data_IF_117507761750
#
_entry.id   IF_117507761750
#
_cell.length_a   1.000
_cell.length_b   1.000
_cell.length_c   1.000
_cell.angle_alpha   90.00
_cell.angle_beta   90.00
_cell.angle_gamma   90.00
#
_symmetry.space_group_name_H-M   'P 1'
#
loop_
_entity.id
_entity.type
_entity.pdbx_description
1 polymer ?
#
# COMPACT_ATOMS: atom_id res chain seq x y z
N UNK A 1 -20.53 -27.01 21.48
CA UNK A 1 -20.00 -26.18 22.99
C UNK A 1 -18.96 -25.43 21.36
N UNK A 2 -19.85 -24.46 21.25
CA UNK A 2 -18.86 -23.19 20.79
C UNK A 2 -18.02 -22.57 21.52
N UNK A 3 -17.08 -23.00 21.81
CA UNK A 3 -16.47 -22.25 22.54
C UNK A 3 -15.97 -20.76 21.85
N UNK A 4 -15.39 -19.49 22.14
CA UNK A 4 -15.40 -18.52 21.87
C UNK A 4 -14.19 -18.46 20.61
N UNK A 5 -14.58 -17.94 19.18
CA UNK A 5 -13.87 -18.39 18.40
C UNK A 5 -12.90 -17.52 18.71
N UNK A 6 -11.67 -18.11 17.65
CA UNK A 6 -10.53 -17.05 17.67
C UNK A 6 -10.06 -16.38 16.59
N UNK A 7 -9.93 -15.11 16.39
CA UNK A 7 -10.17 -14.36 14.87
C UNK A 7 -9.06 -13.08 15.17
N UNK A 8 -7.76 -13.58 13.94
CA UNK A 8 -6.65 -12.77 14.11
C UNK A 8 -7.10 -11.72 13.33
N UNK A 9 -6.54 -10.48 13.75
CA UNK A 9 -6.49 -9.18 13.06
C UNK A 9 -4.86 -9.22 12.65
N UNK A 10 -4.36 -9.29 11.36
CA UNK A 10 -3.15 -8.66 10.85
C UNK A 10 -3.10 -7.49 10.09
N UNK A 11 -2.56 -6.55 10.89
CA UNK A 11 -2.16 -5.03 10.26
C UNK A 11 -1.12 -5.38 9.15
N UNK A 12 0.24 -5.90 9.23
CA UNK A 12 0.41 -5.94 8.18
C UNK A 12 1.21 -7.85 7.98
N UNK A 13 0.76 -8.52 6.85
CA UNK A 13 0.68 -9.85 6.46
C UNK A 13 2.23 -9.57 5.37
N UNK A 14 3.31 -10.45 6.77
CA UNK A 14 4.63 -10.62 6.39
C UNK A 14 4.75 -11.62 4.93
N UNK A 15 5.78 -11.20 4.06
CA UNK A 15 6.06 -12.00 2.89
C UNK A 15 4.90 -11.67 1.92
N UNK A 16 3.82 -10.87 2.18
CA UNK A 16 2.63 -10.96 1.04
C UNK A 16 3.30 -11.09 -0.35
N UNK A 17 4.80 -10.26 -0.71
CA UNK A 17 5.37 -10.05 -2.14
C UNK A 17 5.91 -11.26 -2.14
N UNK A 18 5.96 -12.81 -1.90
CA UNK A 18 6.44 -13.35 -2.69
C UNK A 18 5.04 -14.55 -2.60
N UNK A 19 4.30 -14.09 -3.55
CA UNK A 19 3.17 -14.53 -3.94
C UNK A 19 2.87 -15.51 -5.08
N UNK A 20 4.05 -15.73 -5.36
CA UNK A 20 4.52 -16.65 -6.80
C UNK A 20 5.67 -17.12 -6.72
N UNK A 21 5.83 -17.90 -7.14
CA UNK A 21 7.26 -18.38 -7.52
C UNK A 21 8.07 -17.67 -8.67
N UNK A 22 9.20 -17.17 -8.14
CA UNK A 22 10.25 -16.31 -9.17
C UNK A 22 11.06 -16.84 -9.65
N UNK A 23 11.74 -18.34 -8.99
CA UNK A 23 12.74 -19.26 -9.17
C UNK A 23 12.05 -20.37 -9.29
N UNK A 24 12.23 -21.80 -10.02
CA UNK A 24 11.90 -22.91 -10.09
C UNK A 24 12.56 -23.72 -8.42
N UNK A 25 11.78 -24.29 -7.46
CA UNK A 25 12.04 -24.98 -6.14
C UNK A 25 11.62 -24.05 -5.15
N UNK A 26 11.04 -22.61 -5.80
CA UNK A 26 10.64 -22.20 -4.76
C UNK A 26 9.62 -22.09 -3.70
N UNK A 27 9.36 -21.78 -2.60
CA UNK A 27 8.08 -21.59 -1.91
C UNK A 27 7.33 -20.67 -2.14
N UNK A 28 6.17 -20.30 -1.81
CA UNK A 28 5.29 -19.19 -1.79
C UNK A 28 5.04 -19.16 -0.50
N UNK A 29 5.76 -18.13 0.04
CA UNK A 29 5.73 -18.05 1.29
C UNK A 29 4.39 -17.50 2.00
N UNK A 30 4.23 -16.48 1.47
CA UNK A 30 2.59 -16.11 1.61
C UNK A 30 1.82 -17.16 1.68
N UNK A 31 1.42 -17.74 1.03
CA UNK A 31 0.59 -18.99 1.02
C UNK A 31 0.83 -19.85 2.34
N UNK A 32 2.14 -20.51 1.97
CA UNK A 32 2.79 -21.32 3.43
C UNK A 32 2.11 -20.78 4.98
N UNK A 33 2.12 -19.22 4.48
CA UNK A 33 1.84 -18.43 6.65
C UNK A 33 0.40 -18.61 6.23
N UNK A 34 -0.29 -18.06 5.29
CA UNK A 34 -1.71 -18.37 5.05
C UNK A 34 -2.07 -19.75 5.78
N UNK A 35 -1.71 -20.61 5.32
CA UNK A 35 -2.29 -21.64 5.79
C UNK A 35 -2.00 -22.77 6.92
N UNK A 36 -0.42 -21.94 7.11
CA UNK A 36 -0.29 -22.15 9.01
C UNK A 36 -1.07 -21.53 9.84
N UNK A 37 -1.58 -19.87 9.48
CA UNK A 37 -2.45 -19.27 10.12
C UNK A 37 -3.71 -19.92 10.30
N UNK A 38 -4.35 -20.03 9.19
CA UNK A 38 -5.66 -20.98 9.24
C UNK A 38 -5.61 -22.08 9.91
N UNK A 39 -4.74 -23.25 10.14
CA UNK A 39 -4.97 -23.93 11.16
C UNK A 39 -4.86 -23.76 12.72
N UNK A 40 -4.95 -22.17 13.35
CA UNK A 40 -4.60 -22.09 14.14
C UNK A 40 -5.84 -20.20 14.65
N UNK A 41 -6.66 -20.50 13.54
CA UNK A 41 -7.83 -19.60 13.96
C UNK A 41 -9.05 -19.51 13.62
N UNK A 42 -10.28 -19.42 14.01
CA UNK A 42 -11.08 -19.59 13.37
C UNK A 42 -12.26 -18.37 12.54
N UNK A 43 -10.86 -17.15 11.89
CA UNK A 43 -11.16 -16.32 11.53
C UNK A 43 -10.01 -15.30 10.97
N UNK A 44 -9.83 -14.70 9.55
CA UNK A 44 -8.61 -14.16 9.64
C UNK A 44 -9.00 -12.68 9.16
N UNK A 45 -9.06 -11.44 8.88
CA UNK A 45 -8.95 -10.09 8.66
C UNK A 45 -7.63 -9.66 8.33
N UNK A 46 -7.22 -8.95 7.12
CA UNK A 46 -6.27 -8.77 6.86
C UNK A 46 -6.14 -7.28 6.38
N UNK A 47 -5.17 -6.02 6.41
CA UNK A 47 -5.16 -4.86 5.93
C UNK A 47 -4.02 -4.62 4.67
N UNK A 48 -4.76 -4.15 3.69
CA UNK A 48 -4.45 -3.98 2.31
C UNK A 48 -3.54 -4.93 1.92
N UNK A 49 -3.72 -6.34 1.68
CA UNK A 49 -2.98 -6.94 1.33
C UNK A 49 -2.36 -7.16 -0.27
N UNK A 50 -1.06 -7.29 -0.25
CA UNK A 50 -0.51 -7.05 -1.43
C UNK A 50 -1.03 -8.10 -2.72
N UNK A 51 -0.94 -9.10 -2.25
CA UNK A 51 -1.88 -10.30 -3.07
C UNK A 51 -2.67 -10.93 -2.69
N UNK A 52 -4.17 -10.79 -2.86
CA UNK A 52 -5.18 -10.83 -1.97
C UNK A 52 -5.47 -12.49 -2.06
N UNK A 53 -5.34 -13.04 -3.53
CA UNK A 53 -5.11 -14.38 -4.08
C UNK A 53 -4.50 -15.30 -3.18
N UNK A 54 -3.30 -14.71 -2.38
CA UNK A 54 -2.41 -15.82 -1.26
C UNK A 54 -3.77 -16.51 -0.43
N UNK A 55 -5.11 -15.75 -0.27
CA UNK A 55 -5.87 -15.94 1.15
C UNK A 55 -6.86 -16.45 0.22
N UNK A 56 -7.15 -16.81 -0.89
CA UNK A 56 -8.33 -17.56 -1.84
C UNK A 56 -8.11 -19.05 -1.55
N UNK A 57 -9.19 -19.56 -1.04
CA UNK A 57 -9.43 -21.05 -0.79
C UNK A 57 -8.69 -21.70 0.70
N UNK A 58 -8.62 -20.62 1.54
CA UNK A 58 -8.23 -21.22 2.54
C UNK A 58 -9.59 -21.74 3.35
N UNK A 59 -9.94 -22.80 4.32
CA UNK A 59 -11.03 -23.25 4.86
C UNK A 59 -11.57 -22.67 5.80
N UNK A 60 -11.28 -21.31 6.32
CA UNK A 60 -12.24 -19.92 7.15
C UNK A 60 -12.61 -18.56 6.35
N UNK A 61 -13.67 -18.54 7.30
CA UNK A 61 -13.55 -16.69 6.82
C UNK A 61 -12.11 -16.20 6.50
N UNK A 62 -12.05 -15.04 5.58
CA UNK A 62 -11.20 -13.93 5.62
C UNK A 62 -11.58 -12.57 4.98
N UNK A 63 -11.50 -11.67 5.92
CA UNK A 63 -12.30 -10.31 5.79
C UNK A 63 -11.08 -9.57 5.37
N UNK A 64 -10.95 -8.76 4.25
CA UNK A 64 -10.27 -8.00 3.24
C UNK A 64 -10.53 -6.16 3.72
N UNK A 65 -9.52 -5.96 4.25
CA UNK A 65 -9.87 -4.56 4.97
C UNK A 65 -8.70 -3.34 4.23
N UNK A 66 -9.09 -2.32 4.71
CA UNK A 66 -8.42 -1.01 3.44
C UNK A 66 -8.04 -0.20 4.47
N UNK A 67 -7.14 0.51 4.61
CA UNK A 67 -6.80 1.78 5.33
C UNK A 67 -7.02 3.28 4.11
N UNK A 68 -6.91 2.72 2.90
CA UNK A 68 -7.66 3.81 1.90
C UNK A 68 -8.29 5.26 2.50
N UNK A 69 -8.97 5.04 3.28
CA UNK A 69 -10.07 6.04 3.66
C UNK A 69 -9.70 7.15 4.88
N UNK A 70 -8.75 5.89 5.58
CA UNK A 70 -7.95 6.34 6.95
C UNK A 70 -6.87 7.55 6.33
N UNK A 71 -5.91 6.74 4.55
CA UNK A 71 -5.10 7.71 4.26
C UNK A 71 -5.95 8.90 3.40
N UNK A 72 -7.14 8.84 2.90
CA UNK A 72 -7.79 10.08 2.58
C UNK A 72 -8.14 10.59 3.06
N UNK A 73 -8.82 10.77 4.40
CA UNK A 73 -8.97 11.55 5.30
C UNK A 73 -6.98 12.53 5.85
N UNK A 74 -6.32 11.27 6.32
CA UNK A 74 -5.06 12.57 6.91
C UNK A 74 -4.59 13.19 5.13
N UNK A 75 -4.38 12.52 3.88
CA UNK A 75 -4.15 13.62 3.09
C UNK A 75 -4.63 14.25 3.01
N UNK A 76 -6.53 14.96 2.83
CA UNK A 76 -6.92 16.07 3.19
C UNK A 76 -6.83 16.78 3.72
N UNK A 77 -6.72 16.42 5.42
CA UNK A 77 -6.24 17.41 6.33
C UNK A 77 -4.99 18.01 6.26
N UNK A 78 -3.65 17.43 6.05
CA UNK A 78 -2.55 18.00 6.05
C UNK A 78 -2.02 18.07 4.97
N UNK A 79 -2.07 17.50 4.23
CA UNK A 79 -1.43 17.62 2.34
C UNK A 79 -2.30 18.82 1.30
N UNK A 80 -3.87 18.16 1.33
CA UNK A 80 -4.61 19.08 0.38
C UNK A 80 -4.25 18.48 -1.32
N UNK A 81 -4.22 17.46 -1.76
CA UNK A 81 -2.99 17.38 -2.82
C UNK A 81 -4.27 17.57 -3.86
N UNK A 82 -3.78 18.03 -4.85
CA UNK A 82 -4.55 18.51 -6.33
C UNK A 82 -4.62 17.16 -7.05
N UNK A 83 -3.54 16.48 -7.06
CA UNK A 83 -3.55 15.21 -7.47
C UNK A 83 -2.57 13.95 -6.82
N UNK A 84 -3.40 13.03 -6.97
CA UNK A 84 -2.89 11.64 -6.70
C UNK A 84 -2.41 10.84 -7.78
N UNK A 85 -0.94 10.45 -7.39
CA UNK A 85 -0.20 9.29 -8.46
C UNK A 85 -0.27 7.95 -7.69
N UNK A 86 -0.64 7.08 -8.84
CA UNK A 86 -0.33 5.59 -8.54
C UNK A 86 1.25 5.36 -8.94
N UNK A 87 2.59 5.03 -8.41
CA UNK A 87 3.78 4.72 -8.71
C UNK A 87 3.70 3.24 -10.19
N UNK A 88 2.63 2.66 -10.21
CA UNK A 88 2.56 1.74 -11.31
C UNK A 88 1.26 1.19 -10.95
N UNK A 89 1.19 -0.07 -12.06
CA UNK A 89 -0.01 -0.53 -12.60
C UNK A 89 -0.38 -1.27 -11.21
N UNK A 90 -0.13 -2.04 -10.58
CA UNK A 90 -0.46 -2.69 -9.35
C UNK A 90 -0.78 -1.75 -8.18
N UNK A 91 -1.10 -0.73 -8.18
CA UNK A 91 -1.05 0.30 -7.16
C UNK A 91 -2.22 1.04 -7.42
N UNK A 92 -2.83 0.94 -9.04
CA UNK A 92 -4.00 1.89 -9.58
C UNK A 92 -5.59 2.17 -8.70
N UNK A 93 -5.83 0.49 -8.10
CA UNK A 93 -6.82 0.58 -7.32
C UNK A 93 -7.40 1.68 -6.09
N UNK A 94 -5.97 1.44 -5.82
CA UNK A 94 -5.94 2.12 -4.46
C UNK A 94 -5.64 3.37 -4.58
N UNK A 95 -4.75 4.00 -5.30
CA UNK A 95 -4.44 5.53 -5.30
C UNK A 95 -5.72 5.66 -6.36
N UNK A 96 -6.39 5.48 -6.95
CA UNK A 96 -7.47 5.79 -7.62
C UNK A 96 -8.88 5.86 -6.36
N UNK A 97 -8.95 5.12 -5.64
CA UNK A 97 -10.41 4.73 -4.08
C UNK A 97 -9.38 6.15 -3.59
N UNK A 98 -8.32 6.43 -3.43
CA UNK A 98 -7.53 7.82 -2.37
C UNK A 98 -8.87 9.07 -3.46
N UNK A 99 -7.90 9.26 -4.77
CA UNK A 99 -8.59 10.10 -5.38
C UNK A 99 -10.10 10.13 -5.35
N UNK A 100 -10.54 9.38 -5.66
CA UNK A 100 -12.23 9.69 -5.42
C UNK A 100 -12.64 10.09 -4.16
N UNK A 101 -12.17 9.76 -2.47
CA UNK A 101 -12.39 9.99 -1.88
C UNK A 101 -12.29 11.47 -1.44
N UNK A 102 -11.64 12.04 -1.75
CA UNK A 102 -11.01 13.60 -1.50
C UNK A 102 -11.18 14.51 -2.79
N UNK A 103 -11.83 13.63 -3.75
CA UNK A 103 -12.31 14.51 -5.00
C UNK A 103 -11.29 15.15 -5.92
N UNK A 104 -10.14 14.61 -6.38
CA UNK A 104 -8.89 15.37 -6.60
C UNK A 104 -8.45 14.27 -7.96
N UNK A 105 -7.87 14.58 -8.98
CA UNK A 105 -7.34 14.32 -10.20
C UNK A 105 -6.28 13.18 -10.18
N UNK A 106 -6.37 11.87 -10.90
CA UNK A 106 -5.63 10.55 -10.79
C UNK A 106 -4.90 10.41 -12.14
N UNK A 107 -3.82 10.05 -11.95
CA UNK A 107 -3.12 8.70 -12.58
C UNK A 107 -1.99 7.94 -12.17
N UNK A 108 -1.16 7.28 -13.57
CA UNK A 108 -0.60 6.13 -12.86
C UNK A 108 0.70 6.52 -13.57
N UNK A 109 2.24 5.96 -13.47
CA UNK A 109 3.01 5.87 -14.38
C UNK A 109 3.20 4.35 -14.55
N UNK A 110 3.74 4.45 -16.29
CA UNK A 110 4.12 3.10 -16.54
C UNK A 110 4.66 3.32 -16.85
N UNK A 111 5.47 1.58 -16.42
CA UNK A 111 6.77 1.27 -16.43
C UNK A 111 7.24 0.76 -18.03
N UNK A 112 7.50 1.65 -18.60
CA UNK A 112 8.35 0.97 -19.75
C UNK A 112 9.76 0.45 -19.28
N UNK A 113 9.91 -0.71 -19.78
CA UNK A 113 11.06 -1.97 -19.90
C UNK A 113 12.19 -1.74 -21.18
N UNK A 114 13.09 -1.03 -21.15
CA UNK A 114 14.04 -0.79 -22.06
C UNK A 114 15.17 -1.73 -22.79
N UNK A 115 15.64 -2.28 -21.72
CA UNK A 115 16.13 -3.77 -21.45
C UNK A 115 16.22 -4.73 -20.63
N UNK A 116 16.86 -5.42 -20.00
CA UNK A 116 16.88 -6.31 -18.66
C UNK A 116 17.43 -5.83 -17.38
N UNK A 117 18.04 -4.34 -17.90
CA UNK A 117 18.22 -3.58 -16.34
C UNK A 117 17.97 -1.93 -16.26
N UNK A 118 17.55 -2.15 -17.28
CA UNK A 118 16.46 -0.47 -17.62
C UNK A 118 15.28 -0.29 -17.53
N UNK A 119 14.86 0.12 -16.21
CA UNK A 119 12.86 -0.04 -16.60
C UNK A 119 12.91 1.71 -16.61
N UNK A 120 12.46 2.54 -17.04
CA UNK A 120 12.50 3.83 -17.41
C UNK A 120 10.74 3.62 -16.90
N UNK A 121 10.39 4.84 -16.01
CA UNK A 121 9.37 5.34 -15.66
C UNK A 121 8.93 6.37 -16.73
N UNK A 122 7.91 5.97 -17.76
CA UNK A 122 7.64 7.37 -18.49
C UNK A 122 6.38 8.20 -17.99
N UNK A 123 6.43 9.03 -17.38
CA UNK A 123 5.83 9.63 -17.10
C UNK A 123 5.02 10.13 -17.98
N UNK A 124 3.66 9.89 -18.66
CA UNK A 124 3.00 10.93 -19.57
C UNK A 124 3.12 11.96 -18.90
N UNK A 125 2.97 12.82 -20.15
CA UNK A 125 2.49 14.19 -19.75
C UNK A 125 1.43 14.57 -18.80
N UNK A 126 1.79 14.51 -17.68
CA UNK A 126 1.22 14.67 -16.34
C UNK A 126 0.64 16.29 -16.33
N UNK A 127 -0.76 16.65 -16.15
CA UNK A 127 -0.85 17.72 -15.74
C UNK A 127 -0.89 18.03 -14.34
N UNK A 128 0.18 18.22 -14.08
CA UNK A 128 0.58 18.66 -12.81
C UNK A 128 1.66 19.55 -12.27
N UNK A 129 1.46 20.49 -13.23
CA UNK A 129 2.32 22.35 -13.23
C UNK A 129 1.47 22.80 -11.80
N UNK A 130 2.74 23.49 -11.07
CA UNK A 130 1.99 24.38 -9.99
C UNK A 130 0.89 23.26 -8.97
N UNK A 131 0.95 21.57 -8.89
CA UNK A 131 0.14 21.56 -8.49
C UNK A 131 0.84 20.39 -6.88
N UNK A 132 0.39 20.57 -5.81
CA UNK A 132 0.59 19.29 -5.02
C UNK A 132 -0.08 18.21 -4.94
N UNK A 133 0.97 17.06 -5.12
CA UNK A 133 0.80 15.64 -5.44
C UNK A 133 1.31 14.42 -4.23
N UNK A 134 0.28 13.52 -4.51
CA UNK A 134 0.59 12.89 -3.47
C UNK A 134 0.70 11.47 -4.22
N UNK A 135 1.62 10.72 -3.98
CA UNK A 135 1.98 9.42 -4.54
C UNK A 135 1.84 8.35 -3.28
N UNK A 136 0.22 7.42 -3.70
CA UNK A 136 -0.25 5.96 -2.89
C UNK A 136 0.29 4.83 -3.49
N UNK A 137 0.69 3.98 -2.14
CA UNK A 137 1.07 2.77 -2.76
C UNK A 137 0.27 2.06 -1.31
N UNK A 138 0.29 0.54 -1.62
CA UNK A 138 -0.04 -0.18 0.01
C UNK A 138 1.27 -0.47 0.52
N UNK A 139 2.32 -0.31 -0.20
CA UNK A 139 3.81 -0.50 0.77
C UNK A 139 4.57 0.35 0.15
N UNK A 140 5.92 0.74 0.92
CA UNK A 140 6.73 1.58 1.13
C UNK A 140 8.18 0.54 1.31
N UNK A 141 9.01 -0.41 0.55
CA UNK A 141 9.83 -1.11 1.19
C UNK A 141 11.32 0.16 0.93
N UNK A 142 12.01 0.23 -0.03
CA UNK A 142 13.18 0.56 -0.16
C UNK A 142 13.10 2.11 -0.89
N UNK A 143 11.59 2.38 -1.08
CA UNK A 143 11.38 3.64 -1.15
C UNK A 143 12.32 4.14 -3.13
N UNK A 144 12.79 3.38 -3.28
CA UNK A 144 13.29 3.92 -4.79
C UNK A 144 12.12 4.05 -6.17
N UNK A 145 10.83 3.31 -6.47
CA UNK A 145 9.94 3.12 -7.01
C UNK A 145 9.44 5.05 -6.75
N UNK A 146 9.12 5.44 -5.86
CA UNK A 146 8.78 6.94 -5.25
C UNK A 146 9.49 7.76 -5.65
N UNK A 147 10.82 7.64 -5.15
CA UNK A 147 11.99 8.38 -5.63
C UNK A 147 11.90 8.98 -7.20
N UNK A 148 12.01 7.71 -7.98
CA UNK A 148 11.77 8.00 -9.22
C UNK A 148 10.56 8.64 -9.62
N UNK A 149 9.22 8.27 -9.20
CA UNK A 149 7.86 8.84 -9.01
C UNK A 149 8.30 10.59 -9.42
N UNK A 150 8.72 10.89 -7.66
CA UNK A 150 8.95 12.23 -7.50
C UNK A 150 10.16 12.97 -8.52
N UNK A 151 11.32 12.13 -8.59
CA UNK A 151 11.59 13.08 -9.58
C UNK A 151 11.07 13.52 -10.73
N UNK A 152 10.58 12.23 -11.72
CA UNK A 152 9.31 12.57 -12.85
C UNK A 152 8.39 13.86 -12.64
N UNK A 153 7.81 13.97 -11.45
CA UNK A 153 7.03 15.34 -11.19
C UNK A 153 7.68 16.61 -10.79
N UNK A 154 8.40 16.24 -9.77
CA UNK A 154 9.29 17.55 -10.16
C UNK A 154 9.68 17.95 -11.08
N UNK A 155 9.99 17.62 -12.40
CA UNK A 155 10.69 17.82 -13.95
C UNK A 155 9.33 18.51 -14.62
N UNK A 156 8.63 17.77 -14.40
CA UNK A 156 6.95 18.22 -14.68
C UNK A 156 5.92 19.53 -14.39
N UNK A 157 7.02 19.98 -13.23
CA UNK A 157 6.31 21.34 -12.33
C UNK A 157 5.71 20.86 -10.98
N UNK A 158 5.49 20.00 -10.52
CA UNK A 158 4.41 19.79 -9.19
C UNK A 158 5.94 20.73 -8.10
N UNK A 159 4.95 21.41 -7.41
CA UNK A 159 5.43 21.95 -6.74
C UNK A 159 5.62 21.30 -5.55
N UNK A 160 4.59 20.69 -4.68
CA UNK A 160 5.12 19.69 -3.32
C UNK A 160 4.63 18.13 -4.20
N UNK A 161 5.44 17.34 -3.16
CA UNK A 161 5.30 15.57 -3.51
C UNK A 161 5.26 14.91 -2.35
N UNK A 162 3.92 14.48 -2.17
CA UNK A 162 4.48 13.50 -0.98
C UNK A 162 4.32 12.51 -1.13
N UNK A 163 4.47 11.30 0.08
CA UNK A 163 4.45 9.71 -0.19
C UNK A 163 3.41 9.09 0.99
N UNK A 164 2.56 8.50 0.14
CA UNK A 164 1.89 7.98 1.62
C UNK A 164 1.59 6.73 0.82
N UNK A 165 1.40 5.49 1.70
CA UNK A 165 1.25 3.91 2.27
C UNK A 165 0.64 3.46 3.38
N UNK A 166 0.00 2.08 3.45
CA UNK A 166 -0.32 1.50 3.95
C UNK A 166 0.59 0.69 5.09
N UNK A 167 1.98 0.15 4.52
CA UNK A 167 2.35 -0.70 5.05
C UNK A 167 3.92 0.38 4.97
N UNK A 168 4.47 1.17 5.85
CA UNK A 168 5.63 1.97 5.94
C UNK A 168 7.10 0.85 6.27
N UNK A 169 7.61 0.40 5.34
CA UNK A 169 8.68 -0.87 6.32
C UNK A 169 9.72 -0.01 5.79
N UNK A 170 10.04 0.68 5.15
CA UNK A 170 11.03 2.07 5.39
C UNK A 170 12.43 0.96 5.10
N UNK A 171 12.70 -0.20 4.82
CA UNK A 171 14.10 -1.01 4.34
C UNK A 171 14.98 -0.07 3.91
N UNK A 172 16.20 -0.36 4.10
CA UNK A 172 17.87 0.03 3.73
C UNK A 172 17.97 1.37 3.66
N UNK A 173 17.42 1.82 4.50
CA UNK A 173 17.75 3.50 4.98
C UNK A 173 16.88 4.55 3.56
N UNK A 174 15.56 4.07 3.78
CA UNK A 174 14.16 4.58 2.47
C UNK A 174 13.91 5.64 2.89
N UNK A 175 14.02 5.96 4.31
CA UNK A 175 13.68 7.42 5.27
C UNK A 175 13.88 8.81 4.31
N UNK A 176 15.38 8.12 4.87
CA UNK A 176 16.68 8.81 4.51
C UNK A 176 16.66 9.72 2.84
N UNK A 177 16.31 8.31 2.61
CA UNK A 177 16.64 8.70 0.80
C UNK A 177 15.33 9.24 -0.05
N UNK A 178 14.15 9.19 0.95
CA UNK A 178 12.95 9.41 0.21
C UNK A 178 12.62 11.11 1.17
N UNK A 179 13.12 11.45 1.65
CA UNK A 179 13.30 12.96 2.23
C UNK A 179 14.18 14.14 1.38
N UNK A 180 15.25 12.78 0.40
CA UNK A 180 15.21 13.97 -0.08
C UNK A 180 15.28 14.41 -1.54
N UNK A 181 13.51 13.59 -2.18
CA UNK A 181 12.66 13.72 -3.34
C UNK A 181 11.21 13.90 -2.55
N UNK A 182 10.73 14.07 -1.75
CA UNK A 182 9.44 14.14 -1.22
C UNK A 182 9.51 15.03 -0.26
N UNK A 183 8.33 15.94 -0.07
CA UNK A 183 8.28 16.98 1.18
C UNK A 183 7.94 16.22 2.41
N UNK A 184 6.85 15.60 2.21
CA UNK A 184 6.59 14.25 3.26
C UNK A 184 6.47 13.08 3.01
N UNK A 185 6.69 12.00 4.25
CA UNK A 185 5.68 10.65 3.79
C UNK A 185 5.12 9.84 5.00
N UNK A 186 3.61 9.44 4.43
CA UNK A 186 3.00 9.28 5.51
C UNK A 186 2.67 7.40 5.49
N UNK A 187 2.73 7.18 6.61
CA UNK A 187 2.33 5.35 6.72
C UNK A 187 1.32 5.40 8.10
N UNK A 188 0.16 4.42 7.80
CA UNK A 188 -0.15 4.19 8.87
C UNK A 188 0.34 3.29 9.61
N UNK A 189 -0.71 3.05 11.07
CA UNK A 189 -0.03 2.12 11.79
C UNK A 189 0.27 0.84 12.05
N UNK A 190 -0.11 0.28 10.80
CA UNK A 190 0.35 -0.96 10.44
C UNK A 190 1.27 -1.59 10.55
N UNK A 191 2.74 -0.87 10.39
CA UNK A 191 4.03 -1.18 11.05
C UNK A 191 4.48 0.06 12.14
N UNK A 192 4.85 -0.40 12.75
CA UNK A 192 4.93 0.58 13.86
C UNK A 192 6.38 1.74 13.34
N UNK A 193 6.92 2.55 12.88
CA UNK A 193 7.95 3.58 12.53
C UNK A 193 7.85 4.64 12.57
N UNK A 194 8.78 5.81 12.24
CA UNK A 194 8.44 7.29 12.51
C UNK A 194 7.68 8.00 11.89
N UNK A 195 7.56 6.96 10.67
CA UNK A 195 5.91 7.92 9.74
C UNK A 195 5.00 7.60 9.86
N UNK A 196 4.56 6.57 10.98
CA UNK A 196 3.37 5.87 11.21
C UNK A 196 2.46 6.58 12.34
N UNK A 197 1.68 7.90 11.00
CA UNK A 197 0.89 9.06 11.59
C UNK A 197 -0.70 8.75 11.36
N UNK A 198 -0.63 7.73 10.65
CA UNK A 198 -2.20 7.26 10.32
C UNK A 198 -2.65 6.25 10.94
N UNK A 199 -3.92 6.25 11.71
CA UNK A 199 -4.27 5.29 12.60
C UNK A 199 -4.95 4.23 11.43
N UNK A 200 -4.55 2.84 11.65
CA UNK A 200 -5.27 1.98 10.91
C UNK A 200 -6.05 0.93 12.13
N UNK A 201 -6.14 1.62 13.43
CA UNK A 201 -7.30 0.75 14.11
C UNK A 201 -8.95 0.60 13.53
N UNK A 202 -9.36 1.87 13.24
CA UNK A 202 -10.49 1.47 12.65
C UNK A 202 -10.54 0.51 11.45
N UNK A 203 -9.78 0.70 10.18
CA UNK A 203 -9.84 -0.03 9.55
C UNK A 203 -9.69 -1.62 9.83
N UNK A 204 -9.20 -1.87 10.36
CA UNK A 204 -8.76 -3.07 11.57
C UNK A 204 -10.15 -3.58 12.20
N UNK A 205 -10.44 -3.23 12.81
CA UNK A 205 -11.96 -3.10 13.73
C UNK A 205 -13.26 -3.37 12.21
N UNK A 206 -13.29 -2.71 11.05
CA UNK A 206 -14.10 -3.17 10.27
C UNK A 206 -14.27 -4.30 9.82
N UNK A 207 -12.64 -4.85 9.63
CA UNK A 207 -12.56 -6.38 9.29
C UNK A 207 -13.11 -7.19 10.20
N UNK A 208 -12.61 -7.25 11.50
CA UNK A 208 -13.25 -7.99 12.57
C UNK A 208 -14.44 -8.28 12.48
N UNK A 209 -15.59 -6.85 12.43
CA UNK A 209 -16.90 -6.83 12.53
C UNK A 209 -17.12 -7.56 11.61
N UNK A 210 -17.05 -7.04 10.17
CA UNK A 210 -17.25 -8.30 9.28
C UNK A 210 -17.18 -9.62 9.25
N UNK A 211 -16.23 -9.97 10.30
CA UNK A 211 -16.26 -11.41 10.19
C UNK A 211 -17.08 -12.02 11.44
N UNK A 212 -17.40 -10.99 12.75
CA UNK A 212 -18.22 -11.24 13.68
C UNK A 212 -19.58 -11.70 13.37
N UNK A 213 -20.27 -10.95 11.79
CA UNK A 213 -21.41 -10.53 11.36
C UNK A 213 -21.92 -11.89 10.52
N UNK A 214 -20.81 -12.50 10.08
CA UNK A 214 -21.16 -14.05 9.01
C UNK A 214 -21.09 -15.27 10.09
#
# INVERSE_FOLDING_TARGET
NIGPGVYLAVPYFGYSRQDKRFKPGEVISARAIADMLATQCDGLTVLDLHAPQVLENLDIPVAFTSAMPELANHLQSEVKPDFILSPDKGAIDRASQVAQLIDCEFSYLEKTRIDAHTIIHKAKDLDVKGKVVAIVDDMIATGGTICRAADALRSQGATEVHAACSHGLFTGGAIRRLTQFVDGVHATGSLANPRSVIDAGEALARGVRELLNN
#
